data_IF_640523623479
#
_entry.id   IF_640523623479
#
_cell.length_a   1.000
_cell.length_b   1.000
_cell.length_c   1.000
_cell.angle_alpha   90.00
_cell.angle_beta   90.00
_cell.angle_gamma   90.00
#
_symmetry.space_group_name_H-M   'P 1'
#
loop_
_entity.id
_entity.type
_entity.pdbx_description
1 polymer ?
#
# COMPACT_ATOMS: atom_id res chain seq x y z
N UNK A 1 -63.23 -14.49 -15.00
CA UNK A 1 -62.39 -13.46 -13.92
C UNK A 1 -61.30 -13.75 -13.86
N UNK A 2 -60.12 -14.18 -14.30
CA UNK A 2 -58.63 -15.15 -14.16
C UNK A 2 -57.70 -13.67 -14.08
N UNK A 3 -57.24 -13.10 -13.36
CA UNK A 3 -56.38 -12.29 -13.06
C UNK A 3 -54.81 -13.65 -13.11
N UNK A 4 -53.77 -13.57 -13.96
CA UNK A 4 -52.74 -13.90 -13.59
C UNK A 4 -51.87 -12.55 -13.33
N UNK A 5 -51.09 -13.39 -12.11
CA UNK A 5 -50.06 -12.05 -11.74
C UNK A 5 -48.74 -12.95 -11.89
N UNK A 6 -47.88 -11.91 -12.86
CA UNK A 6 -46.76 -12.20 -13.63
C UNK A 6 -45.48 -11.70 -12.79
N UNK A 7 -44.92 -12.70 -12.04
CA UNK A 7 -43.82 -12.12 -11.12
C UNK A 7 -42.05 -12.07 -11.82
N UNK A 8 -42.30 -10.71 -11.72
CA UNK A 8 -40.81 -10.76 -12.51
C UNK A 8 -39.96 -10.48 -11.55
N UNK A 9 -38.81 -11.79 -11.93
CA UNK A 9 -37.73 -11.98 -11.34
C UNK A 9 -36.28 -10.87 -11.76
N UNK A 10 -36.60 -9.92 -11.47
CA UNK A 10 -35.08 -8.79 -11.33
C UNK A 10 -33.90 -9.72 -10.67
N UNK A 11 -33.13 -10.07 -12.00
CA UNK A 11 -31.95 -10.38 -11.77
C UNK A 11 -31.18 -9.56 -11.58
N UNK A 12 -30.58 -9.44 -10.15
CA UNK A 12 -29.52 -9.07 -9.71
C UNK A 12 -27.66 -9.36 -10.29
N UNK A 13 -27.32 -8.63 -11.11
CA UNK A 13 -26.09 -9.44 -12.03
C UNK A 13 -25.29 -8.42 -10.62
N UNK A 14 -24.79 -9.29 -9.91
CA UNK A 14 -23.31 -9.15 -9.24
C UNK A 14 -22.04 -8.35 -9.96
N UNK A 15 -21.98 -6.92 -10.13
CA UNK A 15 -20.69 -6.65 -10.38
C UNK A 15 -19.46 -7.52 -9.87
N UNK A 16 -18.69 -8.24 -9.96
CA UNK A 16 -17.31 -8.42 -9.92
C UNK A 16 -16.51 -7.34 -10.31
N UNK A 17 -16.22 -6.18 -9.35
CA UNK A 17 -14.94 -5.50 -9.45
C UNK A 17 -13.72 -6.60 -9.76
N UNK A 18 -13.06 -5.71 -10.32
CA UNK A 18 -12.06 -6.71 -10.61
C UNK A 18 -10.56 -6.17 -10.15
N UNK A 19 -9.85 -7.18 -8.76
CA UNK A 19 -8.92 -6.71 -8.45
C UNK A 19 -7.56 -5.90 -9.16
N UNK A 20 -7.38 -4.77 -8.84
CA UNK A 20 -5.96 -3.73 -9.60
C UNK A 20 -4.82 -3.89 -8.69
N UNK A 21 -4.01 -4.57 -9.13
CA UNK A 21 -2.43 -4.13 -8.38
C UNK A 21 -1.82 -2.98 -9.16
N UNK A 22 -1.09 -2.58 -8.22
CA UNK A 22 -0.84 -0.72 -8.23
C UNK A 22 0.76 -1.42 -7.32
N UNK A 23 1.26 -0.71 -8.77
CA UNK A 23 3.02 -1.08 -8.49
C UNK A 23 3.50 0.44 -7.61
N UNK A 24 4.30 1.01 -6.44
CA UNK A 24 5.69 1.37 -5.94
C UNK A 24 6.54 1.20 -5.84
N UNK A 25 7.31 2.06 -6.50
CA UNK A 25 8.93 1.87 -6.39
C UNK A 25 9.58 2.24 -5.32
N UNK A 26 9.97 1.88 -4.44
CA UNK A 26 10.58 2.07 -2.64
C UNK A 26 12.28 2.06 -3.42
N UNK A 27 12.64 3.55 -3.49
CA UNK A 27 14.10 3.51 -3.38
C UNK A 27 14.19 3.87 -5.00
N UNK A 28 16.01 3.17 -4.64
CA UNK A 28 16.75 3.40 -7.00
C UNK A 28 17.73 4.07 -6.65
N UNK A 29 18.71 4.00 -7.84
CA UNK A 29 19.93 4.57 -7.24
C UNK A 29 19.72 6.34 -7.53
N UNK A 30 20.32 6.60 -6.11
CA UNK A 30 20.37 7.65 -6.16
C UNK A 30 18.93 8.04 -5.60
N UNK A 31 17.91 7.73 -4.86
CA UNK A 31 16.84 8.06 -5.31
C UNK A 31 16.35 7.31 -3.25
N UNK A 32 15.28 8.21 -2.52
CA UNK A 32 15.18 8.32 -1.36
C UNK A 32 13.59 8.80 -1.25
N UNK A 33 13.12 7.71 -2.31
CA UNK A 33 11.54 8.28 -2.81
C UNK A 33 10.75 6.84 -2.68
N UNK A 34 9.27 7.09 -2.94
CA UNK A 34 8.31 6.11 -3.14
C UNK A 34 7.72 6.70 -4.51
N UNK A 35 7.75 5.66 -5.42
CA UNK A 35 7.60 6.23 -6.52
C UNK A 35 5.69 5.12 -7.30
N UNK A 36 4.82 5.76 -7.52
CA UNK A 36 4.52 7.34 -7.21
C UNK A 36 4.63 6.99 -5.91
N UNK A 37 4.54 8.82 -4.75
CA UNK A 37 4.19 8.99 -3.37
C UNK A 37 3.28 9.15 -2.70
N UNK A 38 2.11 8.94 -3.97
CA UNK A 38 0.66 8.60 -3.42
C UNK A 38 -0.10 7.65 -4.30
N UNK A 39 -1.36 6.95 -4.25
CA UNK A 39 -1.96 6.22 -4.75
C UNK A 39 -3.47 6.44 -4.15
N UNK A 40 -4.27 6.38 -5.17
CA UNK A 40 -6.21 6.16 -5.15
C UNK A 40 -6.22 4.80 -5.31
N UNK A 41 -6.19 3.72 -4.48
CA UNK A 41 -6.54 2.00 -5.29
C UNK A 41 -7.95 2.03 -4.48
N UNK A 42 -8.65 1.17 -5.27
CA UNK A 42 -9.97 1.07 -4.88
C UNK A 42 -9.61 -0.14 -3.56
N UNK A 43 -11.02 0.17 -2.98
CA UNK A 43 -11.07 -1.27 -2.11
C UNK A 43 -10.95 -2.72 -2.74
N UNK A 44 -10.32 -3.38 -2.17
CA UNK A 44 -9.64 -4.99 -2.58
C UNK A 44 -9.06 -5.10 -3.58
N UNK A 45 -8.17 -3.77 -3.76
CA UNK A 45 -6.74 -3.68 -4.91
C UNK A 45 -5.65 -3.99 -3.67
N UNK A 46 -4.05 -4.15 -4.64
CA UNK A 46 -3.41 -4.33 -3.90
C UNK A 46 -2.05 -3.40 -4.02
N UNK A 47 -1.39 -2.97 -3.11
CA UNK A 47 -0.10 -1.68 -3.27
C UNK A 47 0.80 -3.20 -3.32
N UNK A 48 1.66 -3.29 -4.07
CA UNK A 48 3.22 -4.03 -4.39
C UNK A 48 4.04 -2.46 -4.20
N UNK A 49 5.10 -2.76 -3.11
CA UNK A 49 6.05 -2.28 -2.66
C UNK A 49 7.40 -3.05 -3.52
N UNK A 50 8.05 -2.67 -4.05
CA UNK A 50 9.18 -3.23 -5.19
C UNK A 50 10.25 -2.05 -4.25
N UNK A 51 11.28 -2.60 -4.12
CA UNK A 51 12.15 -1.86 -3.26
C UNK A 51 13.89 -2.44 -4.64
N UNK A 52 14.57 -1.00 -4.54
CA UNK A 52 15.13 -0.73 -5.17
C UNK A 52 16.90 -0.06 -4.68
N UNK A 53 17.54 -0.52 -5.33
CA UNK A 53 18.88 -0.38 -4.97
C UNK A 53 18.39 0.68 -3.04
N UNK A 54 20.10 0.30 -2.55
CA UNK A 54 19.93 0.81 -0.98
C UNK A 54 19.27 -0.04 -0.14
N UNK A 55 19.38 0.07 1.08
CA UNK A 55 17.89 -0.58 2.00
C UNK A 55 17.24 0.46 2.26
N UNK A 56 15.71 0.12 2.12
CA UNK A 56 14.77 0.69 2.63
C UNK A 56 13.58 0.12 3.25
N UNK A 57 12.38 0.69 3.67
CA UNK A 57 11.07 0.03 4.33
C UNK A 57 10.09 0.45 3.32
N UNK A 58 8.48 -0.16 3.82
CA UNK A 58 7.71 0.37 3.69
C UNK A 58 7.04 -0.06 4.82
N UNK A 59 6.84 1.20 6.39
CA UNK A 59 6.07 1.34 7.60
C UNK A 59 5.00 2.13 7.49
N UNK A 60 4.10 1.44 8.43
CA UNK A 60 2.42 2.78 8.51
C UNK A 60 3.18 3.26 9.86
N UNK A 61 2.72 4.33 9.56
CA UNK A 61 2.84 5.34 10.17
C UNK A 61 1.41 5.79 10.63
N UNK A 62 1.24 7.12 11.26
CA UNK A 62 -0.20 7.89 11.31
C UNK A 62 0.59 9.43 10.42
N UNK A 63 -0.68 10.09 9.95
CA UNK A 63 -0.54 11.54 9.46
C UNK A 63 0.22 12.16 10.59
N UNK A 64 -0.15 12.20 11.74
CA UNK A 64 0.28 12.90 12.80
C UNK A 64 1.83 13.27 13.15
N UNK A 65 2.51 11.57 13.02
CA UNK A 65 3.95 10.85 13.47
C UNK A 65 4.12 10.50 12.56
N UNK A 66 4.62 11.07 11.35
CA UNK A 66 4.70 10.53 10.22
C UNK A 66 6.49 9.54 9.69
N UNK A 67 7.12 9.77 10.60
CA UNK A 67 8.44 8.91 10.99
C UNK A 67 8.45 8.14 12.06
N UNK A 68 7.20 7.79 12.56
CA UNK A 68 7.65 6.81 13.76
C UNK A 68 6.43 5.62 13.57
N UNK A 69 6.96 4.37 13.51
CA UNK A 69 6.01 3.05 13.79
C UNK A 69 4.65 3.54 14.35
N UNK A 70 3.57 2.76 13.76
CA UNK A 70 2.45 2.99 14.20
C UNK A 70 1.88 1.55 15.12
N UNK A 71 1.92 2.27 16.28
CA UNK A 71 1.35 0.77 17.15
C UNK A 71 -0.26 0.89 17.44
N UNK A 72 -0.07 0.09 18.30
CA UNK A 72 -2.19 0.10 19.01
C UNK A 72 -1.73 1.39 20.12
N UNK A 73 -2.35 1.25 21.04
CA UNK A 73 -2.54 1.88 22.51
C UNK A 73 -1.92 1.21 23.56
N UNK A 74 -1.54 -0.18 23.10
CA UNK A 74 -0.36 -0.49 24.00
C UNK A 74 1.16 -0.47 23.17
N UNK A 75 1.30 0.07 22.28
CA UNK A 75 2.66 -0.32 21.93
C UNK A 75 2.85 -1.03 21.20
N UNK A 76 1.62 -1.87 21.12
CA UNK A 76 1.98 -3.25 19.91
C UNK A 76 2.05 -2.54 18.50
N UNK A 77 2.73 -2.92 17.83
CA UNK A 77 3.09 -2.99 16.32
C UNK A 77 2.01 -4.44 15.62
N UNK A 78 0.89 -3.67 15.07
CA UNK A 78 0.15 -4.69 14.60
C UNK A 78 0.13 -4.16 13.21
N UNK A 79 -0.19 -2.84 12.70
CA UNK A 79 0.50 -1.79 11.42
C UNK A 79 1.14 -3.08 10.54
N UNK A 80 1.01 -2.87 9.67
CA UNK A 80 1.85 -2.73 8.27
C UNK A 80 3.64 -2.74 8.38
N UNK A 81 4.24 -3.72 8.21
CA UNK A 81 5.60 -3.19 9.02
C UNK A 81 6.60 -4.23 7.25
N UNK A 82 6.66 -3.70 6.18
CA UNK A 82 7.54 -4.63 5.13
C UNK A 82 8.68 -5.20 6.12
N UNK A 83 9.62 -4.79 7.10
CA UNK A 83 11.13 -4.80 7.49
C UNK A 83 11.54 -4.09 6.22
N UNK A 84 13.19 -4.69 6.40
CA UNK A 84 14.05 -4.08 5.78
C UNK A 84 14.79 -4.72 4.43
N UNK A 85 14.40 -4.06 3.30
CA UNK A 85 14.69 -4.93 2.13
C UNK A 85 16.27 -4.22 1.47
N UNK A 86 17.54 -4.47 1.66
CA UNK A 86 18.56 -4.44 1.37
C UNK A 86 18.79 -4.62 -0.14
N UNK A 87 18.89 -3.82 -1.36
CA UNK A 87 19.27 -3.84 -2.67
C UNK A 87 20.67 -3.82 -2.89
N UNK A 88 21.80 -4.65 -3.85
CA UNK A 88 22.81 -4.03 -4.12
C UNK A 88 22.91 -3.23 -5.41
N UNK A 89 24.01 -2.23 -5.28
CA UNK A 89 23.95 -1.47 -6.84
C UNK A 89 24.28 -1.84 -8.00
N UNK A 90 23.71 -1.71 -8.50
CA UNK A 90 23.50 -2.24 -9.93
C UNK A 90 22.60 -3.68 -10.50
N UNK A 91 21.72 -3.73 -9.67
CA UNK A 91 20.70 -4.72 -9.57
C UNK A 91 19.58 -4.47 -10.65
N UNK A 92 19.55 -5.28 -11.95
CA UNK A 92 18.82 -4.62 -12.95
C UNK A 92 17.19 -5.40 -12.93
N UNK A 93 17.35 -7.04 -12.01
CA UNK A 93 15.85 -7.69 -12.03
C UNK A 93 15.95 -8.61 -10.79
N UNK A 94 14.66 -8.86 -10.83
CA UNK A 94 14.80 -9.95 -9.31
C UNK A 94 14.58 -9.15 -8.11
N UNK A 95 13.69 -7.61 -8.47
CA UNK A 95 13.21 -7.17 -6.70
C UNK A 95 12.20 -7.85 -5.98
N UNK A 96 12.77 -7.39 -4.83
CA UNK A 96 12.15 -7.89 -3.71
C UNK A 96 10.74 -7.40 -3.40
N UNK A 97 9.98 -7.93 -3.06
CA UNK A 97 8.22 -7.24 -3.21
C UNK A 97 7.52 -7.36 -1.84
N UNK A 98 7.18 -7.34 -1.54
CA UNK A 98 5.75 -6.92 -0.54
C UNK A 98 4.25 -6.28 -0.77
N UNK A 99 3.72 -7.08 -0.17
CA UNK A 99 1.98 -6.61 -0.87
C UNK A 99 1.66 -5.74 0.39
N UNK A 100 0.63 -4.89 0.19
CA UNK A 100 -0.49 -4.52 1.12
C UNK A 100 -1.66 -4.34 0.28
N UNK A 101 -2.55 -4.94 1.10
CA UNK A 101 -4.29 -5.20 0.83
C UNK A 101 -4.63 -4.03 1.18
N UNK A 102 -5.64 -3.32 0.18
CA UNK A 102 -6.69 -1.97 0.83
C UNK A 102 -7.83 -2.77 1.30
N UNK A 103 -8.08 -2.48 2.52
CA UNK A 103 -9.20 -3.02 2.84
C UNK A 103 -10.32 -1.80 3.37
N UNK A 104 -9.87 -0.89 3.55
CA UNK A 104 -10.89 0.25 3.57
C UNK A 104 -10.35 1.38 2.81
N UNK A 105 -11.67 2.13 2.57
CA UNK A 105 -10.67 3.67 2.31
C UNK A 105 -10.24 4.89 3.00
N UNK A 106 -9.80 4.53 3.98
CA UNK A 106 -9.74 5.16 4.95
C UNK A 106 -7.97 5.42 4.64
N UNK A 107 -7.31 6.99 4.51
CA UNK A 107 -5.84 7.43 4.54
C UNK A 107 -5.16 6.26 5.44
N UNK A 108 -4.19 6.00 4.40
CA UNK A 108 -3.09 5.20 5.35
C UNK A 108 -1.97 5.99 5.21
N UNK A 109 -0.69 6.11 5.65
CA UNK A 109 0.08 6.89 5.60
C UNK A 109 1.54 5.75 6.02
N UNK A 110 2.94 5.34 5.50
CA UNK A 110 4.20 4.96 5.53
C UNK A 110 5.29 5.87 4.96
N UNK A 111 6.30 5.42 5.64
CA UNK A 111 7.87 6.00 5.46
C UNK A 111 8.91 4.97 5.80
N UNK A 112 10.11 5.44 4.80
CA UNK A 112 10.87 4.61 5.14
C UNK A 112 11.81 4.80 6.81
N UNK A 113 12.07 3.88 7.18
CA UNK A 113 12.87 3.37 8.61
C UNK A 113 14.07 3.77 8.78
N UNK A 114 14.79 3.86 7.88
CA UNK A 114 16.28 3.81 7.13
C UNK A 114 16.46 5.50 7.71
N UNK A 115 17.07 5.17 9.33
CA UNK A 115 18.36 6.63 9.04
C UNK A 115 17.19 7.95 9.24
N UNK A 116 17.77 9.00 8.30
CA UNK A 116 17.24 10.07 8.06
C UNK A 116 16.35 9.99 6.70
N UNK A 117 16.00 8.87 6.47
CA UNK A 117 15.22 8.75 4.66
C UNK A 117 13.63 9.47 5.25
N UNK A 118 13.15 9.66 6.15
CA UNK A 118 11.76 9.95 6.45
C UNK A 118 11.95 11.14 6.70
N UNK A 119 13.34 12.05 7.35
CA UNK A 119 13.08 13.24 7.91
C UNK A 119 13.33 13.93 6.53
N UNK A 120 14.26 13.18 5.67
CA UNK A 120 14.46 13.54 4.03
C UNK A 120 13.31 13.58 3.73
N UNK A 121 11.85 13.25 3.62
CA UNK A 121 10.97 13.17 2.86
C UNK A 121 10.49 12.05 2.44
N UNK A 122 11.26 10.64 2.73
CA UNK A 122 10.78 9.55 2.19
C UNK A 122 9.48 9.19 2.76
N UNK A 123 8.47 9.17 2.16
CA UNK A 123 6.65 8.93 2.72
C UNK A 123 6.30 8.83 1.64
N UNK A 124 4.71 8.21 1.95
CA UNK A 124 3.98 7.52 0.74
C UNK A 124 2.27 7.79 1.67
N UNK A 125 1.54 8.05 0.75
CA UNK A 125 0.50 8.12 1.51
C UNK A 125 -0.86 6.88 0.29
N UNK A 126 -1.90 6.09 1.05
CA UNK A 126 -2.24 5.75 0.08
C UNK A 126 -4.13 6.02 0.86
N UNK A 127 -4.71 6.22 -0.08
CA UNK A 127 -6.34 6.50 0.19
C UNK A 127 -7.28 5.55 -0.77
#
# INVERSE_FOLDING_TARGET
MRTSATFALLGFVASVAAQTVHTVIVGGPGQLTYTPSCLWPAVGDIVNFEFREKNHTATQSSFAEPCKKLTDAAGVQSAFDSGFYPVAAGTTAGFPVTSFNVTDDKPKWFYCAQGAHCSAGMVFAVR
#
